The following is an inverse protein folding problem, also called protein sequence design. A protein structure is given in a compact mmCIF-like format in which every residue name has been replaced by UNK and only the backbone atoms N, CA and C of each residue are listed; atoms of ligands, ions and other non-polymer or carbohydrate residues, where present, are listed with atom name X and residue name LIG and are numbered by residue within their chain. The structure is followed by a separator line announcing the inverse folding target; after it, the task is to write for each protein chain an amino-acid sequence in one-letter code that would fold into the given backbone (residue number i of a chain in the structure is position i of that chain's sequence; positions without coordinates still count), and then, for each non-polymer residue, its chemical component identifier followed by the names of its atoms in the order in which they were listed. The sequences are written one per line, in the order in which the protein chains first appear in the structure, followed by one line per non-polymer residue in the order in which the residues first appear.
data_IF_603659600824
#
_entry.id   IF_603659600824
#
_cell.length_a   1.000
_cell.length_b   1.000
_cell.length_c   1.000
_cell.angle_alpha   90.00
_cell.angle_beta   90.00
_cell.angle_gamma   90.00
#
_symmetry.space_group_name_H-M   'P 1'
#
loop_
_entity.id
_entity.type
_entity.pdbx_description
1 polymer ?
#
# COMPACT_ATOMS: atom_id res chain seq x y z
N UNK A 1 -10.16 15.11 -13.33
CA UNK A 1 -9.37 13.47 -13.37
C UNK A 1 -9.36 13.43 -11.82
N UNK A 2 -9.48 11.88 -11.85
CA UNK A 2 -8.89 11.13 -10.19
C UNK A 2 -7.99 10.26 -10.26
N UNK A 3 -7.33 10.34 -8.97
CA UNK A 3 -6.67 9.61 -8.63
C UNK A 3 -7.05 8.77 -6.94
N UNK A 4 -6.30 7.41 -6.97
CA UNK A 4 -6.79 6.95 -5.85
C UNK A 4 -5.15 7.45 -4.72
N UNK A 5 -5.27 7.36 -4.04
CA UNK A 5 -3.90 7.21 -2.59
C UNK A 5 -4.02 5.50 -2.26
N UNK A 6 -3.20 4.63 -2.47
CA UNK A 6 -3.60 3.00 -1.91
C UNK A 6 -3.05 2.96 -0.80
N UNK A 7 -2.26 3.72 -0.22
CA UNK A 7 -1.51 3.39 0.91
C UNK A 7 -1.03 4.68 1.43
N UNK A 8 -1.68 6.00 2.82
CA UNK A 8 -1.71 6.20 3.43
C UNK A 8 -1.77 6.06 4.82
N UNK A 9 -0.77 6.84 5.70
CA UNK A 9 -1.38 6.52 7.37
C UNK A 9 -1.62 7.80 7.63
N UNK A 10 -2.82 8.35 7.35
CA UNK A 10 -3.49 9.17 7.84
C UNK A 10 -3.79 9.70 8.82
N UNK A 11 -3.99 8.56 9.57
CA UNK A 11 -4.28 8.39 10.97
C UNK A 11 -3.13 9.01 12.04
N UNK A 12 -2.14 8.83 11.12
CA UNK A 12 -0.61 9.12 12.19
C UNK A 12 -1.08 10.53 13.26
N UNK A 13 -0.09 10.53 14.20
CA UNK A 13 -0.15 11.97 14.79
C UNK A 13 0.66 13.17 14.35
N UNK A 14 1.34 12.62 13.25
CA UNK A 14 1.90 13.57 12.25
C UNK A 14 0.93 14.58 11.46
N UNK A 15 -0.71 14.03 11.32
CA UNK A 15 -1.57 15.25 10.87
C UNK A 15 -2.43 15.61 11.43
N UNK A 16 -2.12 15.37 13.26
CA UNK A 16 -3.35 15.49 14.39
C UNK A 16 -3.75 17.13 14.06
N UNK A 17 -2.69 18.07 14.16
CA UNK A 17 -3.37 19.62 13.77
C UNK A 17 -3.45 20.27 12.36
N UNK A 18 -4.12 19.46 11.42
CA UNK A 18 -4.24 19.62 10.29
C UNK A 18 -4.59 18.58 9.24
N UNK A 19 -5.67 17.03 9.93
CA UNK A 19 -5.91 16.49 8.97
C UNK A 19 -6.54 16.60 7.88
N UNK A 20 -7.77 17.43 8.52
CA UNK A 20 -9.27 17.75 7.72
C UNK A 20 -9.11 18.54 6.74
N UNK A 21 -7.74 19.70 6.85
CA UNK A 21 -7.35 20.42 5.70
C UNK A 21 -6.42 19.49 4.95
N UNK A 22 -5.92 18.40 4.87
CA UNK A 22 -4.79 17.97 3.97
C UNK A 22 -5.73 16.73 3.36
N UNK A 23 -6.83 16.02 3.91
CA UNK A 23 -8.05 15.27 3.07
C UNK A 23 -8.79 16.74 2.58
N UNK A 24 -9.03 17.83 2.72
CA UNK A 24 -9.85 18.72 1.65
C UNK A 24 -8.80 19.20 0.71
N UNK A 25 -7.27 19.39 0.95
CA UNK A 25 -6.38 19.50 -0.22
C UNK A 25 -6.62 18.42 -0.92
N UNK A 26 -6.19 17.03 -0.60
CA UNK A 26 -5.98 16.00 -1.22
C UNK A 26 -6.64 16.08 -2.40
N UNK A 27 -8.07 16.45 -1.91
CA UNK A 27 -10.07 16.44 -2.83
C UNK A 27 -9.51 17.44 -4.01
N UNK A 28 -9.07 18.36 -3.24
CA UNK A 28 -8.98 19.46 -4.47
C UNK A 28 -8.09 19.59 -5.58
N UNK A 29 -6.50 18.39 -5.27
CA UNK A 29 -5.60 17.82 -5.97
C UNK A 29 -6.12 16.55 -6.90
N UNK A 30 -7.62 16.01 -6.85
CA UNK A 30 -7.98 15.07 -7.11
C UNK A 30 -7.71 13.75 -6.76
N UNK A 31 -7.16 13.81 -5.76
CA UNK A 31 -7.14 12.76 -4.29
C UNK A 31 -8.42 12.43 -4.06
N UNK A 32 -9.10 11.55 -4.50
CA UNK A 32 -10.57 11.39 -3.88
C UNK A 32 -10.79 10.38 -2.92
N UNK A 33 -9.66 9.38 -2.79
CA UNK A 33 -9.95 8.09 -2.38
C UNK A 33 -8.27 8.28 -1.65
N UNK A 34 -8.32 7.69 -0.15
CA UNK A 34 -7.50 7.01 0.47
C UNK A 34 -7.52 6.10 1.15
N UNK A 35 -6.56 5.28 0.78
CA UNK A 35 -6.44 4.13 1.51
C UNK A 35 -5.74 3.95 2.81
N UNK A 36 -6.31 3.15 3.80
CA UNK A 36 -5.85 3.02 5.03
C UNK A 36 -4.94 2.14 5.55
N UNK A 37 -3.57 1.24 5.70
CA UNK A 37 -3.37 0.09 6.11
C UNK A 37 -3.25 0.22 7.67
N UNK A 38 -3.53 -0.52 8.38
CA UNK A 38 -3.40 -0.62 9.92
C UNK A 38 -1.84 -0.73 10.14
N UNK A 39 -1.71 -0.47 10.85
CA UNK A 39 -0.59 -0.71 11.51
C UNK A 39 -0.11 -2.15 12.83
N UNK A 40 -1.17 -2.21 13.81
CA UNK A 40 -1.01 -2.78 14.99
C UNK A 40 -2.34 -2.31 15.66
N UNK A 41 -2.51 -2.68 16.63
CA UNK A 41 -3.83 -2.64 17.56
C UNK A 41 -3.70 -1.04 18.05
N UNK A 42 -3.15 -0.35 18.19
CA UNK A 42 -3.16 1.21 18.74
C UNK A 42 -3.37 1.88 17.62
N UNK A 43 -3.67 1.20 16.14
CA UNK A 43 -3.90 2.43 15.12
C UNK A 43 -5.45 2.44 14.85
N UNK A 44 -6.19 1.10 15.20
CA UNK A 44 -6.50 0.65 14.67
C UNK A 44 -8.24 1.99 15.11
N UNK A 45 -8.17 2.62 16.20
CA UNK A 45 -9.01 3.46 16.43
C UNK A 45 -9.28 4.45 15.55
N UNK A 46 -7.88 5.61 15.25
CA UNK A 46 -7.60 6.53 14.19
C UNK A 46 -8.39 6.18 12.86
N UNK A 47 -8.09 4.61 12.28
CA UNK A 47 -8.39 4.29 11.53
C UNK A 47 -9.69 4.04 11.27
N UNK A 48 -10.54 3.96 12.17
CA UNK A 48 -12.11 3.41 12.21
C UNK A 48 -12.55 5.32 12.06
N UNK A 49 -11.87 5.81 13.12
CA UNK A 49 -12.47 7.37 13.20
C UNK A 49 -12.72 7.92 11.46
N UNK A 50 -11.35 8.09 11.09
CA UNK A 50 -11.41 8.44 9.52
C UNK A 50 -12.36 7.78 8.62
N UNK A 51 -12.37 6.64 8.84
CA UNK A 51 -13.34 5.64 8.04
C UNK A 51 -14.94 5.94 8.30
N UNK A 52 -15.28 6.41 9.81
CA UNK A 52 -16.39 6.95 9.76
C UNK A 52 -16.66 8.65 9.53
N UNK A 53 -15.53 9.17 9.59
CA UNK A 53 -15.90 10.64 9.51
C UNK A 53 -15.80 11.10 8.16
N UNK A 54 -15.10 10.38 6.82
CA UNK A 54 -15.03 10.54 5.51
C UNK A 54 -15.09 9.37 4.72
N UNK A 55 -16.56 8.19 5.08
CA UNK A 55 -17.04 7.66 4.31
C UNK A 55 -16.77 7.39 2.60
N UNK A 56 -16.61 8.14 1.83
CA UNK A 56 -16.62 8.36 0.77
C UNK A 56 -15.04 8.64 0.35
N UNK A 57 -14.45 8.95 1.18
CA UNK A 57 -12.97 9.05 0.67
C UNK A 57 -12.06 7.90 1.41
N UNK A 58 -12.34 7.80 3.06
CA UNK A 58 -11.16 6.61 3.14
C UNK A 58 -11.80 5.41 3.38
N UNK A 59 -10.61 4.15 3.03
CA UNK A 59 -11.07 3.06 3.28
C UNK A 59 -9.77 2.42 3.94
N UNK A 60 -10.51 1.67 4.53
CA UNK A 60 -9.71 0.62 5.92
C UNK A 60 -8.93 -0.51 5.19
N UNK A 61 -7.88 -0.92 5.85
CA UNK A 61 -7.37 -2.23 5.51
C UNK A 61 -6.64 -3.06 7.13
N UNK A 62 -7.49 -4.23 7.12
CA UNK A 62 -7.02 -4.87 8.58
C UNK A 62 -5.60 -5.50 8.60
N UNK A 63 -4.77 -5.34 9.32
CA UNK A 63 -3.27 -6.16 9.76
C UNK A 63 -2.67 -5.93 10.12
N UNK A 64 -1.19 -6.57 10.78
CA UNK A 64 -0.24 -6.47 11.36
C UNK A 64 0.72 -6.41 10.81
N UNK A 65 1.31 -5.33 10.97
CA UNK A 65 2.84 -4.76 10.29
C UNK A 65 3.77 -5.67 10.72
N UNK A 66 4.60 -6.17 10.02
CA UNK A 66 5.61 -7.21 10.30
C UNK A 66 6.80 -6.49 11.22
N UNK A 67 6.85 -5.48 11.57
CA UNK A 67 8.04 -4.92 12.88
C UNK A 67 6.88 -4.72 13.94
N UNK A 68 5.47 -4.77 13.80
CA UNK A 68 5.26 -5.39 15.23
C UNK A 68 4.64 -6.35 15.79
N UNK A 69 5.27 -7.32 14.88
CA UNK A 69 5.15 -9.34 15.04
C UNK A 69 5.99 -9.25 15.88
N UNK A 70 5.54 -9.38 17.48
CA UNK A 70 6.38 -9.54 18.72
C UNK A 70 5.78 -10.75 19.21
N UNK A 71 6.54 -11.50 20.28
CA UNK A 71 5.99 -12.25 20.90
C UNK A 71 4.79 -12.91 21.48
N UNK A 72 3.82 -12.04 21.65
CA UNK A 72 2.13 -12.04 21.71
C UNK A 72 1.58 -12.20 20.36
N UNK A 73 1.70 -11.96 18.96
CA UNK A 73 1.64 -11.70 17.78
C UNK A 73 0.35 -12.16 16.97
N UNK A 74 0.45 -13.51 17.35
CA UNK A 74 -1.07 -14.67 17.50
C UNK A 74 -2.40 -14.06 17.90
N UNK A 75 -1.94 -13.89 19.37
CA UNK A 75 -3.61 -13.08 20.07
C UNK A 75 -3.58 -11.94 19.40
N UNK A 76 -2.38 -10.55 19.36
CA UNK A 76 -2.88 -9.52 18.34
C UNK A 76 -3.53 -9.46 17.29
N UNK A 77 -3.32 -10.60 16.29
CA UNK A 77 -3.77 -10.65 15.31
C UNK A 77 -5.18 -11.48 15.13
N UNK A 78 -5.41 -12.10 16.28
CA UNK A 78 -6.33 -12.76 16.20
C UNK A 78 -7.68 -11.47 16.58
N UNK A 79 -6.86 -10.64 17.90
CA UNK A 79 -7.62 -9.16 18.22
C UNK A 79 -8.05 -8.48 16.55
N UNK A 80 -7.25 -8.27 16.08
CA UNK A 80 -7.36 -7.51 14.72
C UNK A 80 -8.17 -7.98 13.15
N UNK A 81 -8.49 -9.33 13.23
CA UNK A 81 -8.85 -10.28 12.50
C UNK A 81 -10.35 -10.39 12.71
N UNK A 82 -10.35 -10.26 13.98
CA UNK A 82 -12.21 -10.50 14.20
C UNK A 82 -13.33 -9.33 14.01
N UNK A 83 -12.00 -8.31 13.80
CA UNK A 83 -12.84 -6.83 13.63
C UNK A 83 -13.47 -6.85 12.29
N UNK A 84 -13.36 -7.70 11.23
CA UNK A 84 -13.83 -7.89 10.24
C UNK A 84 -15.10 -8.59 9.97
N UNK A 85 -15.33 -8.81 11.13
CA UNK A 85 -16.95 -9.39 11.69
C UNK A 85 -18.07 -8.15 11.90
N UNK A 86 -17.55 -6.86 12.15
CA UNK A 86 -17.70 -5.81 12.65
C UNK A 86 -17.75 -4.54 11.63
N UNK A 87 -16.75 -5.08 10.81
CA UNK A 87 -16.08 -3.78 10.14
C UNK A 87 -15.75 -4.32 8.44
N UNK A 88 -16.15 -3.34 7.85
CA UNK A 88 -15.48 -3.39 6.25
C UNK A 88 -14.47 -2.98 5.93
N UNK A 89 -13.63 -3.83 5.58
CA UNK A 89 -12.23 -3.29 4.80
C UNK A 89 -11.82 -3.89 3.45
N UNK A 90 -11.25 -2.21 3.05
CA UNK A 90 -10.83 -2.87 1.53
C UNK A 90 -10.10 -4.39 0.73
N UNK A 91 -9.47 -4.03 1.58
CA UNK A 91 -7.74 -5.55 1.68
C UNK A 91 -7.53 -5.71 3.08
N UNK A 92 -6.44 -7.03 3.61
CA UNK A 92 -5.78 -7.12 3.98
C UNK A 92 -4.16 -6.15 4.41
N UNK A 93 -3.74 -5.68 5.28
CA UNK A 93 -2.84 -4.83 5.06
C UNK A 93 -2.81 -3.64 6.22
N UNK A 94 -1.62 -3.34 7.00
CA UNK A 94 -0.09 -3.94 5.70
C UNK A 94 0.24 -5.15 6.30
N UNK A 95 0.74 -6.36 5.61
CA UNK A 95 1.19 -6.99 6.22
C UNK A 95 2.60 -7.68 5.64
N UNK A 96 3.46 -8.41 5.92
CA UNK A 96 4.39 -8.76 5.00
C UNK A 96 5.82 -9.17 5.71
N UNK A 97 6.24 -8.56 5.73
CA UNK A 97 8.04 -9.47 6.20
C UNK A 97 9.49 -8.22 5.84
N UNK A 98 9.99 -7.68 6.89
CA UNK A 98 10.93 -6.55 7.26
C UNK A 98 12.04 -7.16 7.76
N UNK A 99 13.02 -7.37 6.74
CA UNK A 99 14.33 -7.81 7.24
C UNK A 99 15.53 -7.02 7.73
N UNK A 100 14.77 -5.49 7.22
CA UNK A 100 15.91 -4.17 7.62
C UNK A 100 16.61 -4.28 8.79
N UNK A 101 15.15 -4.07 9.80
CA UNK A 101 15.14 -3.60 11.14
C UNK A 101 15.82 -4.81 12.26
N UNK A 102 15.40 -6.39 11.66
CA UNK A 102 15.47 -6.73 12.75
C UNK A 102 14.77 -8.50 12.07
N UNK A 103 16.52 -8.93 12.38
CA UNK A 103 16.03 -10.19 11.00
C UNK A 103 15.86 -11.78 11.84
N UNK A 104 16.26 -11.61 13.40
CA UNK A 104 15.30 -12.57 14.17
C UNK A 104 14.34 -12.81 14.63
N UNK A 105 12.92 -12.12 13.87
CA UNK A 105 12.07 -12.11 13.56
C UNK A 105 11.64 -12.88 12.94
N UNK A 106 12.16 -13.36 11.53
CA UNK A 106 11.72 -13.44 10.67
C UNK A 106 10.65 -14.59 10.33
N UNK A 107 10.79 -15.91 11.45
CA UNK A 107 10.16 -17.19 11.87
C UNK A 107 9.07 -16.76 11.80
N UNK A 108 8.75 -15.44 12.82
CA UNK A 108 7.36 -15.29 13.65
C UNK A 108 6.57 -14.44 12.65
N UNK A 109 7.53 -13.39 12.15
CA UNK A 109 6.95 -12.57 10.69
C UNK A 109 6.36 -13.62 9.53
N UNK A 110 6.91 -14.39 9.43
CA UNK A 110 6.45 -15.39 8.23
C UNK A 110 5.13 -16.31 8.62
N UNK A 111 5.23 -16.56 9.74
CA UNK A 111 4.23 -17.62 10.22
C UNK A 111 2.71 -16.30 10.37
N UNK A 112 3.01 -15.22 10.94
CA UNK A 112 2.21 -13.78 10.94
C UNK A 112 1.62 -13.86 9.43
N UNK A 113 2.49 -13.51 8.47
CA UNK A 113 1.81 -13.37 7.06
C UNK A 113 1.36 -14.10 6.58
N UNK A 114 1.47 -15.29 6.45
CA UNK A 114 1.23 -16.56 6.01
C UNK A 114 -0.77 -16.45 6.42
N UNK A 115 -0.74 -16.33 7.80
CA UNK A 115 -1.89 -16.55 8.82
C UNK A 115 -2.89 -15.74 7.95
N UNK A 116 -2.43 -14.31 8.17
CA UNK A 116 -2.89 -12.94 7.30
C UNK A 116 -3.59 -13.53 5.56
N UNK A 117 -2.47 -13.86 4.54
CA UNK A 117 -2.22 -14.23 3.67
C UNK A 117 -4.08 -15.53 3.28
N UNK A 118 -4.36 -16.37 4.08
CA UNK A 118 -5.32 -17.19 4.41
C UNK A 118 -6.30 -16.31 5.19
N UNK A 119 -6.40 -15.78 5.59
CA UNK A 119 -7.43 -15.02 6.62
C UNK A 119 -7.94 -14.20 4.84
N UNK A 120 -7.42 -13.16 4.22
CA UNK A 120 -7.59 -12.49 3.19
C UNK A 120 -8.30 -13.83 2.37
N UNK A 121 -7.63 -14.45 1.57
CA UNK A 121 -8.49 -15.66 0.68
C UNK A 121 -9.58 -15.75 1.31
N UNK A 122 -9.84 -16.01 2.67
CA UNK A 122 -11.10 -16.50 3.33
C UNK A 122 -12.28 -15.56 3.03
N UNK A 123 -11.97 -14.36 3.35
CA UNK A 123 -12.89 -13.09 2.71
C UNK A 123 -13.11 -12.88 1.46
N UNK A 124 -12.24 -13.39 0.76
CA UNK A 124 -11.76 -12.54 -0.63
C UNK A 124 -11.57 -11.10 -0.72
N UNK A 125 -11.23 -10.73 0.51
CA UNK A 125 -9.94 -9.61 -0.16
C UNK A 125 -8.07 -9.79 -1.01
N UNK A 126 -8.22 -8.54 -1.65
CA UNK A 126 -7.04 -8.36 -1.75
C UNK A 126 -5.91 -8.17 -0.78
N UNK A 127 -4.49 -8.43 -0.90
CA UNK A 127 -3.38 -8.12 0.37
C UNK A 127 -2.75 -7.02 -0.16
N UNK A 128 -2.10 -5.76 0.98
CA UNK A 128 -1.31 -4.98 0.86
C UNK A 128 -0.49 -5.37 1.23
N UNK A 129 0.99 -5.38 0.79
CA UNK A 129 2.03 -5.91 1.29
C UNK A 129 3.61 -4.64 1.33
N UNK A 130 4.43 -5.36 2.81
CA UNK A 130 5.26 -4.21 2.83
C UNK A 130 6.13 -5.49 2.41
N UNK A 131 7.14 -4.77 1.85
CA UNK A 131 8.54 -5.74 1.53
C UNK A 131 9.70 -4.96 1.52
N UNK A 132 10.62 -5.42 2.82
CA UNK A 132 11.68 -4.86 3.03
C UNK A 132 12.86 -6.04 3.16
N UNK A 133 13.81 -5.92 2.27
CA UNK A 133 15.03 -7.15 2.18
C UNK A 133 14.27 -8.24 2.14
N UNK A 134 13.11 -8.70 1.86
CA UNK A 134 12.34 -9.82 2.03
C UNK A 134 11.70 -10.20 0.60
N UNK A 135 11.56 -9.22 0.02
CA UNK A 135 10.87 -9.76 -1.80
C UNK A 135 10.90 -10.92 -1.97
N UNK A 136 11.93 -11.61 -2.06
CA UNK A 136 12.03 -12.93 -2.91
C UNK A 136 11.80 -13.75 -1.80
N UNK A 137 11.46 -13.74 -0.76
CA UNK A 137 10.63 -14.66 0.24
C UNK A 137 8.96 -14.56 0.44
N UNK A 138 8.99 -13.43 0.18
CA UNK A 138 7.40 -13.27 -0.16
C UNK A 138 6.45 -13.76 -1.06
N UNK A 139 7.75 -13.67 -2.20
CA UNK A 139 7.27 -14.29 -3.85
C UNK A 139 7.42 -15.84 -3.24
N UNK A 140 8.32 -16.47 -2.74
CA UNK A 140 8.44 -17.65 -2.49
C UNK A 140 6.90 -18.41 -1.54
N UNK A 141 6.87 -17.45 -0.77
CA UNK A 141 5.40 -18.10 -0.20
C UNK A 141 4.01 -17.60 -0.69
N UNK A 142 4.03 -16.57 -1.32
CA UNK A 142 2.78 -16.50 -2.47
C UNK A 142 3.04 -17.46 -3.46
N UNK A 143 4.01 -18.19 -4.12
CA UNK A 143 3.79 -18.98 -5.39
C UNK A 143 3.08 -20.34 -4.88
N UNK A 144 2.59 -20.60 -3.35
CA UNK A 144 2.00 -21.46 -2.97
C UNK A 144 0.67 -21.57 -3.12
N UNK A 145 0.43 -20.16 -3.21
CA UNK A 145 -1.52 -19.87 -3.44
C UNK A 145 -1.34 -19.04 -4.78
N UNK A 146 -0.45 -19.40 -6.17
CA UNK A 146 -1.04 -19.16 -7.55
C UNK A 146 -2.12 -20.12 -7.62
N UNK A 147 -3.21 -19.36 -8.41
CA UNK A 147 -4.34 -19.99 -9.03
C UNK A 147 -5.28 -19.71 -8.03
N UNK A 148 -5.04 -19.92 -6.60
CA UNK A 148 -6.12 -19.52 -5.35
C UNK A 148 -7.16 -18.43 -5.80
N UNK A 149 -7.10 -17.49 -6.28
CA UNK A 149 -7.37 -16.57 -6.74
C UNK A 149 -6.58 -15.41 -5.45
N UNK A 150 -6.09 -15.49 -5.18
CA UNK A 150 -5.00 -14.33 -4.23
C UNK A 150 -4.71 -13.49 -5.36
N UNK A 151 -5.06 -12.16 -4.47
CA UNK A 151 -4.66 -10.86 -5.50
C UNK A 151 -4.48 -9.60 -4.50
N UNK A 152 -3.16 -8.95 -4.86
CA UNK A 152 -2.69 -7.77 -3.85
C UNK A 152 -1.52 -6.91 -4.90
N UNK A 153 -0.98 -5.92 -3.50
CA UNK A 153 -0.20 -4.81 -4.56
C UNK A 153 1.39 -5.26 -3.23
N UNK A 154 2.49 -5.15 -3.89
CA UNK A 154 3.48 -4.85 -3.41
C UNK A 154 3.41 -3.51 -3.23
N UNK A 155 3.16 -2.81 -1.99
CA UNK A 155 3.48 -1.06 -1.86
C UNK A 155 5.03 -0.79 -2.03
N UNK A 156 5.06 0.51 -2.10
CA UNK A 156 6.57 1.03 -2.00
C UNK A 156 7.49 0.33 -2.91
N UNK A 157 7.24 0.02 -3.88
CA UNK A 157 7.88 -0.99 -4.70
C UNK A 157 8.93 0.24 -5.25
N UNK A 158 10.01 -0.58 -4.95
CA UNK A 158 11.60 0.30 -5.06
C UNK A 158 12.54 -0.47 -5.70
N UNK A 159 12.41 -1.78 -6.48
CA UNK A 159 13.47 -2.56 -6.25
C UNK A 159 13.48 -2.51 -8.16
N UNK A 160 14.03 -3.88 -8.70
CA UNK A 160 14.55 -4.53 -9.86
C UNK A 160 13.84 -4.61 -10.59
N UNK A 161 13.77 -4.64 -12.11
CA UNK A 161 12.77 -4.76 -13.40
C UNK A 161 12.82 -6.15 -13.14
N UNK A 162 13.60 -6.92 -13.13
CA UNK A 162 13.52 -8.53 -12.98
C UNK A 162 12.40 -9.18 -11.45
N UNK A 163 13.13 -8.34 -10.71
CA UNK A 163 11.39 -8.53 -9.31
C UNK A 163 10.16 -8.15 -9.32
N UNK A 164 10.26 -7.05 -10.24
CA UNK A 164 9.06 -6.36 -10.89
C UNK A 164 8.32 -7.43 -12.17
N UNK A 165 8.96 -8.21 -12.51
CA UNK A 165 8.26 -9.43 -13.44
C UNK A 165 8.35 -10.29 -12.94
N UNK A 166 8.80 -10.77 -11.78
CA UNK A 166 8.81 -12.25 -10.94
C UNK A 166 7.29 -11.97 -10.38
N UNK A 167 6.88 -10.31 -9.79
CA UNK A 167 5.65 -9.70 -8.88
C UNK A 167 4.71 -10.16 -10.12
N UNK A 168 4.80 -9.30 -10.94
CA UNK A 168 3.68 -9.35 -12.37
C UNK A 168 3.14 -10.87 -12.77
N UNK A 169 3.91 -12.01 -12.81
CA UNK A 169 3.88 -13.48 -12.73
C UNK A 169 3.25 -14.18 -11.75
N UNK A 170 2.82 -13.34 -10.70
CA UNK A 170 1.97 -14.16 -9.56
C UNK A 170 0.59 -14.43 -10.37
N UNK A 171 0.47 -13.61 -10.82
CA UNK A 171 -1.09 -13.62 -11.58
C UNK A 171 -1.99 -12.54 -10.30
N UNK A 172 -2.69 -11.10 -10.51
CA UNK A 172 -3.20 -10.82 -10.03
C UNK A 172 -2.46 -9.46 -8.89
N UNK A 173 -0.96 -9.82 -9.28
CA UNK A 173 -0.63 -8.37 -8.13
C UNK A 173 -0.03 -7.46 -9.09
N UNK A 174 0.08 -6.11 -8.03
CA UNK A 174 0.12 -4.77 -8.28
C UNK A 174 1.51 -4.20 -7.56
N UNK A 175 1.95 -3.62 -8.39
CA UNK A 175 3.27 -2.80 -7.88
C UNK A 175 2.80 -1.39 -7.52
N UNK A 176 3.24 -1.04 -6.12
CA UNK A 176 2.76 0.35 -5.16
C UNK A 176 3.84 1.20 -5.52
N UNK A 177 3.75 2.49 -6.34
CA UNK A 177 4.22 3.07 -7.00
C UNK A 177 4.36 5.02 -5.99
N UNK A 178 5.36 5.11 -5.41
CA UNK A 178 5.35 6.14 -4.18
C UNK A 178 6.06 7.02 -4.81
N UNK A 179 6.75 7.96 -3.91
CA UNK A 179 7.37 9.35 -3.85
C UNK A 179 8.85 8.79 -4.69
N UNK A 180 9.36 7.61 -3.95
CA UNK A 180 10.79 7.43 -4.50
C UNK A 180 11.16 7.67 -6.08
N UNK A 181 9.72 7.47 -7.02
CA UNK A 181 10.09 7.67 -8.62
C UNK A 181 10.34 8.76 -8.50
N UNK A 182 10.63 10.04 -7.81
CA UNK A 182 10.83 11.26 -7.83
C UNK A 182 12.48 11.38 -7.79
N UNK A 183 12.70 10.27 -6.95
CA UNK A 183 14.16 10.88 -6.24
C UNK A 183 15.35 10.71 -7.39
N UNK A 184 16.07 11.73 -7.38
CA UNK A 184 17.26 11.54 -8.48
C UNK A 184 17.97 10.37 -8.80
N UNK A 185 18.16 9.93 -7.20
CA UNK A 185 19.24 8.74 -7.54
C UNK A 185 18.62 7.08 -7.50
N UNK A 186 17.26 7.02 -7.49
CA UNK A 186 16.93 5.73 -7.61
C UNK A 186 16.80 4.47 -8.23
N UNK A 187 16.94 5.39 -9.42
CA UNK A 187 16.91 4.35 -10.67
C UNK A 187 15.65 3.61 -10.64
N UNK A 188 14.12 3.80 -10.11
CA UNK A 188 13.38 3.29 -9.99
C UNK A 188 12.57 4.28 -11.75
N UNK A 189 12.47 5.14 -11.73
CA UNK A 189 12.22 5.65 -13.34
C UNK A 189 13.03 4.48 -14.47
N UNK A 190 13.89 4.12 -14.44
CA UNK A 190 14.48 3.28 -15.75
C UNK A 190 13.84 1.99 -15.72
N UNK A 191 13.52 1.59 -14.18
CA UNK A 191 12.76 0.33 -14.48
C UNK A 191 11.42 0.32 -14.98
N UNK A 192 10.33 1.66 -14.08
CA UNK A 192 8.69 1.64 -14.46
C UNK A 192 8.66 2.23 -15.88
N UNK A 193 10.02 2.81 -16.72
CA UNK A 193 9.63 2.55 -18.27
C UNK A 193 9.36 1.48 -19.31
N UNK A 194 9.68 0.29 -18.27
CA UNK A 194 9.86 -1.28 -19.17
C UNK A 194 8.58 -1.83 -18.72
N UNK A 195 7.36 -0.89 -17.62
CA UNK A 195 6.98 -1.47 -17.19
C UNK A 195 5.52 -1.27 -17.54
N UNK A 196 4.35 -1.62 -18.22
CA UNK A 196 3.37 -1.19 -18.87
C UNK A 196 1.91 -0.57 -17.05
N UNK A 197 1.54 0.38 -17.46
CA UNK A 197 0.54 1.45 -16.43
C UNK A 197 -0.19 0.52 -15.86
N UNK A 198 -0.56 -0.72 -16.83
CA UNK A 198 -1.77 -1.64 -16.00
C UNK A 198 -1.48 -2.98 -15.11
N UNK A 199 0.15 -2.42 -14.61
CA UNK A 199 0.32 -3.25 -13.90
C UNK A 199 0.84 -2.79 -12.67
N UNK A 200 0.29 -1.39 -12.51
CA UNK A 200 0.80 0.08 -11.75
C UNK A 200 -0.43 0.53 -10.85
N UNK A 201 -0.43 0.54 -9.63
CA UNK A 201 -0.97 1.63 -8.66
C UNK A 201 -0.26 2.83 -7.99
N UNK A 202 -1.15 3.90 -7.42
CA UNK A 202 -0.21 5.09 -6.61
C UNK A 202 -0.48 4.84 -5.76
N UNK A 203 0.03 5.37 -4.53
CA UNK A 203 0.65 5.29 -3.46
C UNK A 203 1.42 6.71 -2.77
N UNK A 204 1.26 7.21 -1.71
CA UNK A 204 1.99 8.11 -1.10
C UNK A 204 3.06 7.12 0.07
N UNK A 205 2.21 6.44 0.86
CA UNK A 205 2.87 6.09 2.08
C UNK A 205 3.43 7.20 2.96
N UNK A 206 2.41 8.09 3.24
CA UNK A 206 2.16 9.57 3.68
C UNK A 206 1.55 9.05 5.41
N UNK A 207 2.64 9.60 6.26
CA UNK A 207 3.85 10.66 6.07
C UNK A 207 5.07 10.63 5.71
N UNK A 208 5.43 9.47 5.48
CA UNK A 208 6.84 9.09 5.03
C UNK A 208 7.04 9.42 3.38
N UNK A 209 8.50 9.06 2.98
CA UNK A 209 9.07 8.86 1.68
C UNK A 209 8.32 10.32 0.65
N UNK A 210 8.14 11.45 0.76
CA UNK A 210 7.44 12.88 0.48
C UNK A 210 8.61 12.84 -0.48
N UNK A 211 7.67 13.18 -1.92
CA UNK A 211 8.16 13.18 -3.29
C UNK A 211 9.02 14.26 -3.96
N UNK A 212 10.25 14.79 -4.84
CA UNK A 212 10.41 15.91 -4.73
C UNK A 212 9.09 16.64 -5.65
N UNK A 213 9.33 17.93 -5.20
CA UNK A 213 10.71 18.74 -4.49
C UNK A 213 9.88 18.57 -2.78
N UNK A 214 9.30 17.74 -2.58
CA UNK A 214 8.96 17.98 -0.78
C UNK A 214 10.03 17.28 -0.07
N UNK A 215 10.95 16.45 -0.42
CA UNK A 215 11.73 15.58 0.02
C UNK A 215 12.24 16.64 1.41
N UNK A 216 12.39 15.50 2.26
CA UNK A 216 12.53 16.00 3.86
C UNK A 216 11.39 16.69 4.41
N UNK A 217 10.58 16.73 4.57
CA UNK A 217 8.84 17.38 4.63
C UNK A 217 8.18 16.21 5.11
N UNK A 218 7.08 16.43 5.72
CA UNK A 218 5.69 15.18 6.09
C UNK A 218 5.57 15.23 4.76
N UNK A 219 4.94 14.17 4.38
CA UNK A 219 4.24 13.80 2.79
C UNK A 219 2.72 13.58 3.44
N UNK A 220 2.07 13.90 1.99
CA UNK A 220 0.78 13.85 1.98
C UNK A 220 -0.22 12.91 1.00
N UNK A 221 -1.21 12.88 0.79
CA UNK A 221 -2.46 11.81 0.12
C UNK A 221 -1.96 13.22 -1.32
N UNK A 222 -2.23 14.65 -1.28
CA UNK A 222 -2.33 14.98 -2.70
C UNK A 222 -0.74 15.14 -3.09
N UNK A 223 0.02 14.51 -2.73
CA UNK A 223 1.14 14.26 -3.34
C UNK A 223 1.32 13.17 -4.08
N UNK A 224 0.52 12.14 -4.51
CA UNK A 224 0.23 11.65 -5.39
C UNK A 224 -0.01 11.66 -6.77
N UNK A 225 -0.51 12.75 -6.58
CA UNK A 225 -0.40 13.64 -8.26
C UNK A 225 1.11 14.36 -8.78
N UNK A 226 2.19 14.34 -7.89
CA UNK A 226 3.34 14.50 -8.52
C UNK A 226 4.15 12.99 -8.50
N UNK A 227 3.57 12.33 -7.97
CA UNK A 227 4.16 10.66 -8.29
C UNK A 227 3.49 10.42 -9.79
N UNK A 228 2.30 10.70 -10.11
CA UNK A 228 1.58 10.50 -11.26
C UNK A 228 1.86 11.46 -12.40
N UNK A 229 2.40 12.71 -12.20
CA UNK A 229 3.20 14.07 -13.20
C UNK A 229 4.69 13.20 -13.79
N UNK A 230 4.86 12.25 -12.63
CA UNK A 230 6.84 12.01 -12.83
C UNK A 230 6.22 10.58 -13.77
N UNK A 231 5.74 9.22 -13.17
CA UNK A 231 5.18 8.51 -14.26
C UNK A 231 4.73 8.84 -15.53
N UNK A 232 4.13 10.16 -16.00
CA UNK A 232 3.64 10.15 -17.10
C UNK A 232 4.89 10.49 -17.65
N UNK A 233 5.82 11.11 -17.68
CA UNK A 233 7.44 12.00 -17.98
C UNK A 233 7.50 10.35 -18.21
N UNK A 234 8.02 9.16 -17.35
CA UNK A 234 8.95 8.51 -17.64
C UNK A 234 7.98 7.65 -18.57
N UNK A 235 7.08 7.32 -18.79
CA UNK A 235 6.11 6.78 -20.08
C UNK A 235 6.13 6.96 -21.18
N UNK A 236 6.42 8.63 -21.44
CA UNK A 236 5.85 9.33 -22.77
C UNK A 236 4.52 9.27 -23.12
N UNK A 237 3.42 9.47 -21.74
CA UNK A 237 1.77 9.13 -22.05
C UNK A 237 1.34 10.95 -21.00
N UNK A 238 0.12 10.89 -21.12
CA UNK A 238 -0.53 11.89 -20.61
C UNK A 238 -0.63 11.75 -19.18
N UNK A 239 -0.87 12.71 -18.29
CA UNK A 239 -1.18 12.77 -16.85
C UNK A 239 -2.27 12.09 -16.86
N UNK A 240 -3.50 12.62 -17.83
CA UNK A 240 -4.46 11.93 -17.83
C UNK A 240 -5.04 10.36 -17.62
N UNK A 241 -4.17 9.67 -18.81
CA UNK A 241 -3.78 8.34 -18.82
C UNK A 241 -3.44 7.66 -17.79
N UNK A 242 -2.32 7.82 -17.45
CA UNK A 242 -1.57 7.23 -15.60
C UNK A 242 -2.98 7.85 -14.83
N UNK A 243 -3.34 8.63 -14.46
CA UNK A 243 -4.09 8.95 -13.79
C UNK A 243 -5.86 7.75 -13.65
N UNK A 244 -5.76 7.72 -15.06
CA UNK A 244 -7.01 7.13 -15.72
C UNK A 244 -6.78 5.43 -15.55
N UNK A 245 -5.62 4.78 -15.65
CA UNK A 245 -5.23 3.87 -15.60
C UNK A 245 -4.82 3.18 -14.71
N UNK A 246 -4.26 3.63 -13.92
CA UNK A 246 -3.95 3.48 -12.25
C UNK A 246 -4.73 3.51 -11.30
N UNK A 247 -6.20 4.33 -11.34
CA UNK A 247 -7.48 4.59 -10.45
C UNK A 247 -7.94 3.36 -10.90
N UNK A 248 -8.20 2.74 -12.26
CA UNK A 248 -8.97 1.46 -12.71
C UNK A 248 -8.35 0.56 -12.54
N UNK A 249 -7.17 0.39 -12.15
CA UNK A 249 -6.27 -0.58 -11.85
C UNK A 249 -6.94 -1.00 -9.86
N UNK A 250 -6.87 0.21 -9.05
CA UNK A 250 -7.13 0.91 -7.90
C UNK A 250 -8.44 -0.09 -7.25
N UNK A 251 -9.22 0.73 -8.13
CA UNK A 251 -10.69 0.28 -8.18
C UNK A 251 -11.40 -1.44 -8.37
N UNK A 252 -10.33 -1.85 -9.27
CA UNK A 252 -10.47 -2.83 -9.67
C UNK A 252 -9.65 -3.87 -8.29
N UNK A 253 -8.37 -4.16 -8.17
CA UNK A 253 -8.10 -4.29 -6.94
C UNK A 253 -8.86 -4.75 -5.76
N UNK A 254 -9.00 -3.28 -5.11
CA UNK A 254 -9.94 -2.83 -3.75
C UNK A 254 -11.17 -3.08 -3.85
N UNK A 255 -12.28 -2.82 -5.04
CA UNK A 255 -13.10 -2.84 -5.43
C UNK A 255 -13.91 -1.96 -4.31
N UNK A 256 -13.19 -0.42 -4.79
CA UNK A 256 -13.79 0.78 -3.94
C UNK A 256 -14.52 1.64 -5.11
#
# INVERSE_FOLDING_TARGET
MRIVDTHCHLYSKDFDEDRAEVIARSIRMGVDRILLPNVDLDTVDGMHDLMRDYPEVCYGMIGLHPCDVGDDWDRELSVLLNLADTHTYCAVGEIGIDLYWDKTTQGIQELAFIRQVEFALSKGLPIAIHSRNATHRIIEILKSYKGKGLRGVFHCFSESYELAQEIIKLDGFLLGIGGVVTFKNSGLGEVLAKIDLEHIILETDSPYLSPMPHRGKRNEPSYTRLVAEKLADVNGVSLFEVAEVTTKNAERLFGI
#
